data_IF_873723033573
#
_entry.id   IF_873723033573
#
_cell.length_a   1.000
_cell.length_b   1.000
_cell.length_c   1.000
_cell.angle_alpha   90.00
_cell.angle_beta   90.00
_cell.angle_gamma   90.00
#
_symmetry.space_group_name_H-M   'P 1'
#
loop_
_entity.id
_entity.type
_entity.pdbx_description
1 polymer ?
#
# COMPACT_ATOMS: atom_id res chain seq x y z
N UNK A 1 10.83 -3.09 -9.39
CA UNK A 1 8.87 -2.66 -9.15
C UNK A 1 8.65 -2.16 -7.96
N UNK A 2 9.29 -2.24 -7.35
CA UNK A 2 8.63 -1.82 -5.65
C UNK A 2 9.56 0.07 -5.50
N UNK A 3 10.42 -0.11 -6.27
CA UNK A 3 11.22 2.15 -6.39
C UNK A 3 9.58 2.54 -7.54
N UNK A 4 9.90 1.32 -8.54
CA UNK A 4 8.68 2.26 -9.59
C UNK A 4 7.31 2.38 -8.94
N UNK A 5 6.50 1.66 -7.70
CA UNK A 5 5.38 1.98 -7.38
C UNK A 5 5.31 3.32 -6.36
N UNK A 6 6.29 3.07 -5.85
CA UNK A 6 6.79 4.06 -4.88
C UNK A 6 6.55 5.35 -5.67
N UNK A 7 7.13 5.44 -6.81
CA UNK A 7 7.41 6.62 -7.75
C UNK A 7 5.98 6.90 -8.28
N UNK A 8 5.30 5.97 -8.41
CA UNK A 8 4.22 6.22 -8.76
C UNK A 8 2.87 6.41 -7.85
N UNK A 9 3.24 6.21 -6.72
CA UNK A 9 1.54 6.54 -5.22
C UNK A 9 1.24 5.25 -5.54
N UNK A 10 1.13 4.49 -5.40
CA UNK A 10 1.16 2.62 -5.24
C UNK A 10 1.66 2.42 -3.96
N UNK A 11 1.65 2.48 -2.54
CA UNK A 11 1.95 2.32 -2.20
C UNK A 11 1.67 0.73 -1.18
N UNK A 12 0.27 0.67 -1.39
CA UNK A 12 -0.17 -1.01 -0.76
C UNK A 12 0.54 -1.87 -1.48
N UNK A 13 0.40 -1.46 -3.05
CA UNK A 13 0.84 -2.61 -4.01
C UNK A 13 2.55 -2.79 -3.67
N UNK A 14 3.04 -2.04 -3.23
CA UNK A 14 4.26 -2.27 -3.19
C UNK A 14 4.84 -2.80 -1.90
N UNK A 15 3.60 -2.71 -0.83
CA UNK A 15 3.38 -3.50 0.60
C UNK A 15 2.96 -4.97 0.07
N UNK A 16 2.69 -5.28 -1.04
CA UNK A 16 2.23 -6.90 -0.90
C UNK A 16 3.25 -7.34 -2.01
N UNK A 17 3.79 -6.05 -2.77
CA UNK A 17 4.95 -6.84 -3.39
C UNK A 17 6.03 -7.45 -2.51
N UNK A 18 6.40 -6.51 -1.67
CA UNK A 18 7.22 -6.67 -0.45
C UNK A 18 7.63 -8.54 -0.01
N UNK A 19 6.37 -9.05 -0.34
CA UNK A 19 5.66 -10.74 0.53
C UNK A 19 6.32 -11.17 -0.37
N UNK A 20 6.55 -11.05 -2.25
CA UNK A 20 6.30 -12.19 -3.16
C UNK A 20 8.26 -12.13 -3.68
N UNK A 21 9.23 -11.61 -2.54
CA UNK A 21 10.54 -12.11 -3.08
C UNK A 21 11.17 -12.89 -2.17
N UNK A 22 12.23 -13.58 -2.76
CA UNK A 22 12.99 -14.53 -1.83
C UNK A 22 12.67 -14.07 -0.56
N UNK A 23 12.77 -15.34 0.68
CA UNK A 23 13.17 -14.96 2.09
C UNK A 23 13.36 -14.15 2.44
N UNK A 24 14.49 -13.14 1.66
CA UNK A 24 14.87 -12.29 2.42
C UNK A 24 13.90 -10.50 3.38
N UNK A 25 14.28 -11.13 4.34
CA UNK A 25 12.97 -10.45 5.23
C UNK A 25 13.77 -8.92 5.12
N UNK A 26 15.00 -8.75 4.34
CA UNK A 26 15.39 -7.01 4.31
C UNK A 26 14.54 -6.46 3.51
N UNK A 27 13.70 -7.23 2.75
CA UNK A 27 12.61 -6.02 2.16
C UNK A 27 11.51 -5.70 2.92
N UNK A 28 11.17 -6.91 3.63
CA UNK A 28 9.77 -6.65 4.33
C UNK A 28 10.35 -5.60 6.05
N UNK A 29 11.79 -5.55 5.90
CA UNK A 29 11.90 -4.57 7.13
C UNK A 29 12.15 -3.36 6.55
N UNK A 30 12.55 -3.03 5.52
CA UNK A 30 12.65 -1.60 4.71
C UNK A 30 11.09 -1.40 4.52
N UNK A 31 10.56 -1.83 3.97
CA UNK A 31 8.84 -1.56 4.09
C UNK A 31 8.20 -1.16 5.23
N UNK A 32 8.57 -2.07 6.85
CA UNK A 32 8.22 -1.56 7.74
C UNK A 32 8.62 -0.50 8.36
N UNK A 33 10.06 -0.09 8.06
CA UNK A 33 10.48 1.56 8.28
C UNK A 33 9.77 2.19 7.42
N UNK A 34 9.31 2.32 6.26
CA UNK A 34 8.45 3.12 5.48
C UNK A 34 7.19 3.23 6.23
N UNK A 35 6.21 2.18 6.28
CA UNK A 35 5.00 2.18 7.29
C UNK A 35 5.21 3.55 8.51
N UNK A 36 5.99 2.79 9.20
CA UNK A 36 6.28 3.60 10.48
C UNK A 36 6.53 4.76 10.07
N UNK A 37 7.41 5.75 9.58
CA UNK A 37 7.82 6.94 8.95
C UNK A 37 6.58 7.33 8.93
N UNK A 38 5.69 6.83 8.28
CA UNK A 38 4.23 7.13 7.70
C UNK A 38 3.33 7.70 9.20
N UNK A 39 3.61 6.48 10.03
CA UNK A 39 2.57 6.99 11.05
C UNK A 39 3.59 7.90 11.87
N UNK A 40 4.57 8.10 12.22
CA UNK A 40 5.18 8.91 13.17
C UNK A 40 5.58 10.47 12.86
N UNK A 41 5.54 10.88 11.18
CA UNK A 41 5.22 12.03 10.61
C UNK A 41 3.92 12.33 10.09
N UNK A 42 3.05 13.47 11.32
CA UNK A 42 2.03 13.93 11.22
C UNK A 42 2.13 14.83 9.72
N UNK A 43 3.53 14.85 9.08
CA UNK A 43 3.86 15.40 7.69
C UNK A 43 4.43 14.69 6.92
N UNK A 44 3.53 14.37 6.54
CA UNK A 44 3.72 13.20 5.07
C UNK A 44 4.59 12.37 4.52
N UNK A 45 4.31 11.48 3.54
CA UNK A 45 5.26 10.34 2.56
C UNK A 45 6.76 11.83 2.56
N UNK A 46 8.05 10.93 3.09
CA UNK A 46 9.21 11.32 2.45
C UNK A 46 9.10 11.63 0.55
N UNK A 47 8.38 12.85 0.31
CA UNK A 47 9.05 12.94 -0.92
C UNK A 47 10.05 13.10 -1.40
N UNK A 48 10.27 11.83 -2.39
CA UNK A 48 11.43 11.66 -2.93
C UNK A 48 12.82 12.91 -2.95
N UNK A 49 13.71 12.58 -2.51
CA UNK A 49 14.73 13.17 -3.11
C UNK A 49 14.97 13.64 -4.68
N UNK A 50 14.29 14.91 -4.68
CA UNK A 50 14.54 15.17 -6.65
C UNK A 50 16.17 15.24 -6.69
N UNK A 51 16.63 14.19 -7.10
CA UNK A 51 17.75 14.08 -7.83
C UNK A 51 17.99 15.08 -8.69
N UNK A 52 18.79 15.66 -8.42
CA UNK A 52 18.96 17.43 -9.19
C UNK A 52 19.20 16.53 -10.51
N UNK A 53 17.76 16.87 -11.55
CA UNK A 53 17.99 17.09 -13.05
C UNK A 53 17.49 17.95 -13.24
N UNK A 54 18.39 19.53 -13.96
CA UNK A 54 18.13 20.83 -14.24
C UNK A 54 16.87 20.87 -15.33
N UNK A 55 15.57 20.83 -15.24
CA UNK A 55 14.69 21.66 -15.97
C UNK A 55 14.09 22.72 -15.50
N UNK A 56 14.09 23.87 -15.70
CA UNK A 56 13.69 24.95 -15.09
C UNK A 56 12.45 24.60 -16.04
N UNK A 57 11.26 24.90 -14.23
CA UNK A 57 10.07 25.41 -14.38
C UNK A 57 10.11 26.94 -15.37
N UNK A 58 9.25 26.47 -16.19
CA UNK A 58 8.16 27.79 -16.81
C UNK A 58 7.29 27.61 -16.69
N UNK A 59 7.05 28.62 -15.56
CA UNK A 59 5.43 28.96 -14.96
C UNK A 59 4.60 29.37 -16.07
N UNK A 60 3.90 28.58 -16.88
CA UNK A 60 2.85 28.71 -17.48
C UNK A 60 1.16 28.04 -17.17
N UNK A 61 0.66 29.11 -16.02
CA UNK A 61 -1.19 28.45 -16.01
C UNK A 61 -1.81 28.34 -17.17
N UNK A 62 -2.03 27.30 -17.51
CA UNK A 62 -3.36 27.03 -18.40
C UNK A 62 -4.14 26.15 -18.63
N UNK A 63 -5.48 26.60 -18.19
CA UNK A 63 -6.54 25.80 -18.74
C UNK A 63 -6.95 24.89 -19.60
N UNK A 64 -6.71 23.60 -19.52
CA UNK A 64 -7.77 22.75 -20.66
C UNK A 64 -8.50 21.66 -19.78
N UNK A 65 -9.66 21.74 -19.84
CA UNK A 65 -11.18 20.52 -19.32
C UNK A 65 -10.53 19.31 -20.35
N UNK A 66 -10.39 18.82 -19.73
CA UNK A 66 -10.68 17.45 -20.58
C UNK A 66 -11.76 16.42 -19.93
N UNK A 67 -12.95 16.08 -19.66
CA UNK A 67 -13.79 15.09 -19.35
C UNK A 67 -13.42 13.30 -19.23
N UNK A 68 -13.16 13.05 -18.61
CA UNK A 68 -13.18 11.39 -18.54
C UNK A 68 -14.40 11.03 -17.50
N UNK A 69 -15.46 10.36 -17.74
CA UNK A 69 -17.25 10.13 -17.47
C UNK A 69 -16.86 8.53 -16.50
N UNK A 70 -16.91 8.74 -15.37
CA UNK A 70 -17.97 7.55 -14.33
C UNK A 70 -17.13 5.87 -14.53
N UNK A 71 -15.74 5.48 -13.63
CA UNK A 71 -16.52 4.58 -12.65
C UNK A 71 -15.78 5.32 -11.25
N UNK A 72 -16.63 5.47 -10.56
CA UNK A 72 -16.09 5.82 -9.03
C UNK A 72 -15.21 6.56 -8.67
N UNK A 73 -15.22 7.81 -8.70
CA UNK A 73 -14.76 9.26 -8.13
C UNK A 73 -14.69 9.50 -6.43
N UNK A 74 -15.46 8.21 -5.75
CA UNK A 74 -16.19 8.20 -4.66
C UNK A 74 -14.85 7.60 -3.62
N UNK A 75 -13.52 6.94 -4.14
CA UNK A 75 -12.40 7.13 -3.34
C UNK A 75 -11.97 8.13 -3.36
N UNK A 76 -11.96 9.37 -3.54
CA UNK A 76 -11.27 10.31 -3.55
C UNK A 76 -12.07 11.88 -2.60
N UNK A 77 -12.85 11.19 -1.60
CA UNK A 77 -13.27 11.84 -0.98
C UNK A 77 -13.11 11.41 0.57
N UNK A 78 -12.27 11.82 1.66
CA UNK A 78 -12.22 10.75 2.93
C UNK A 78 -13.49 11.59 3.43
N UNK A 79 -14.08 10.83 4.26
CA UNK A 79 -15.45 10.84 4.91
C UNK A 79 -15.02 11.49 6.60
N UNK A 80 -14.36 11.56 6.95
CA UNK A 80 -13.38 11.87 7.93
C UNK A 80 -12.79 13.11 7.77
N UNK A 81 -12.68 14.28 8.21
CA UNK A 81 -11.95 15.38 7.99
C UNK A 81 -10.68 15.65 8.74
N UNK A 82 -9.74 14.88 8.31
CA UNK A 82 -8.39 15.14 8.76
C UNK A 82 -7.71 15.62 7.49
N UNK A 83 -6.36 16.40 7.95
CA UNK A 83 -5.72 17.03 6.81
C UNK A 83 -5.41 16.35 5.51
N UNK A 84 -5.81 16.62 4.04
CA UNK A 84 -5.85 15.85 2.92
C UNK A 84 -4.24 16.34 2.74
N UNK A 85 -3.80 15.12 3.74
CA UNK A 85 -2.18 14.93 3.49
C UNK A 85 -2.11 13.60 3.19
N UNK A 86 -1.95 13.14 1.56
CA UNK A 86 -1.32 11.73 0.91
C UNK A 86 -2.30 10.77 0.84
N UNK A 87 -3.25 10.71 -0.26
CA UNK A 87 -3.62 9.50 -0.68
C UNK A 87 -2.84 9.23 -1.62
N UNK A 88 -2.79 7.65 -1.23
CA UNK A 88 -1.84 6.57 -2.36
C UNK A 88 -3.07 6.44 -3.25
N UNK A 89 -2.39 6.71 -4.77
CA UNK A 89 -3.29 6.06 -5.41
C UNK A 89 -4.01 4.74 -5.59
N UNK A 90 -3.39 3.87 -5.25
CA UNK A 90 -3.69 2.82 -4.91
C UNK A 90 -4.83 2.51 -3.31
N UNK A 91 -5.86 1.89 -3.47
CA UNK A 91 -6.92 1.29 -2.45
C UNK A 91 -6.34 0.23 -1.85
N UNK A 92 -6.55 0.17 -0.04
CA UNK A 92 -5.75 -0.76 0.65
C UNK A 92 -6.41 -1.77 0.78
N UNK A 93 -8.20 -1.39 0.45
CA UNK A 93 -8.80 -2.45 0.64
C UNK A 93 -8.97 -3.50 -0.19
N UNK A 94 -8.92 -3.18 -1.30
CA UNK A 94 -8.62 -3.98 -2.31
C UNK A 94 -7.49 -5.25 -2.37
N UNK A 95 -6.29 -4.66 -1.53
CA UNK A 95 -5.04 -5.80 -1.60
C UNK A 95 -4.94 -5.76 -0.39
N UNK A 96 -6.13 -5.75 0.86
CA UNK A 96 -5.58 -6.52 2.06
C UNK A 96 -5.69 -8.28 2.02
N UNK A 97 -6.92 -8.44 1.26
CA UNK A 97 -7.07 -9.89 0.48
C UNK A 97 -5.61 -10.78 0.34
N UNK A 98 -4.81 -9.84 0.08
CA UNK A 98 -3.44 -10.73 -0.70
C UNK A 98 -2.07 -10.41 0.57
N UNK A 99 -1.98 -9.37 1.75
CA UNK A 99 -1.80 -9.32 2.83
C UNK A 99 -1.22 -11.03 3.54
N UNK A 100 0.05 -11.34 3.68
CA UNK A 100 -0.31 -12.55 4.88
C UNK A 100 1.18 -12.29 6.00
N UNK A 101 1.90 -11.28 5.43
CA UNK A 101 3.18 -11.22 6.63
C UNK A 101 2.41 -10.49 7.48
N UNK A 102 2.34 -11.32 9.09
CA UNK A 102 1.44 -10.66 10.07
C UNK A 102 2.65 -9.01 10.57
N UNK A 103 3.88 -8.91 10.36
CA UNK A 103 4.86 -7.93 10.85
C UNK A 103 4.35 -7.01 9.68
N UNK A 104 4.09 -6.74 8.43
CA UNK A 104 3.63 -5.89 7.67
C UNK A 104 2.25 -5.65 8.35
N UNK A 105 0.85 -6.52 8.61
CA UNK A 105 -0.19 -6.06 8.85
C UNK A 105 -0.05 -5.13 10.25
N UNK A 106 0.64 -5.65 11.55
CA UNK A 106 0.84 -5.04 12.31
C UNK A 106 1.25 -3.82 12.17
N UNK A 107 2.57 -3.36 11.55
CA UNK A 107 2.83 -2.12 11.23
C UNK A 107 1.55 -1.22 10.49
N UNK A 108 1.40 -1.91 9.07
CA UNK A 108 -0.02 -1.19 8.66
C UNK A 108 -1.18 -0.80 9.95
N UNK A 109 -1.53 -1.73 10.85
CA UNK A 109 -2.66 -1.30 11.75
C UNK A 109 -1.91 -0.35 11.97
N UNK A 110 -0.75 -0.43 13.43
CA UNK A 110 -0.13 0.94 13.93
C UNK A 110 -0.70 2.21 13.51
N UNK A 111 0.37 2.27 11.98
CA UNK A 111 0.24 3.21 11.24
C UNK A 111 -1.12 3.98 11.10
N UNK A 112 -1.90 2.95 10.83
CA UNK A 112 -3.52 3.77 10.53
C UNK A 112 -4.04 3.71 11.46
N UNK A 113 -4.00 3.29 13.06
CA UNK A 113 -4.36 3.68 14.29
C UNK A 113 -3.38 5.01 14.88
N UNK A 114 -2.33 5.29 14.69
CA UNK A 114 -1.60 6.88 14.78
C UNK A 114 -1.98 7.97 14.15
N UNK A 115 -2.43 7.44 12.93
CA UNK A 115 -3.40 8.39 12.16
C UNK A 115 -4.89 8.88 11.98
N UNK A 116 -5.30 8.18 13.10
CA UNK A 116 -6.87 8.40 13.19
C UNK A 116 -7.82 7.37 12.16
N UNK A 117 -7.02 6.24 11.19
CA UNK A 117 -8.00 6.07 10.05
C UNK A 117 -8.47 4.33 10.95
N UNK A 118 -9.46 4.47 11.73
CA UNK A 118 -9.57 3.75 12.55
C UNK A 118 -10.14 2.51 11.90
N UNK A 119 -11.04 2.45 11.05
CA UNK A 119 -11.67 1.85 9.70
C UNK A 119 -10.77 0.84 8.86
N UNK A 120 -9.68 1.93 8.33
CA UNK A 120 -8.68 0.96 7.63
C UNK A 120 -7.85 -0.09 8.73
N UNK A 121 -7.72 0.47 10.24
CA UNK A 121 -6.76 -0.25 11.28
C UNK A 121 -7.82 -1.35 11.68
N UNK A 122 -8.97 -1.02 11.53
CA UNK A 122 -10.15 -2.64 12.08
C UNK A 122 -10.21 -3.23 10.91
N UNK A 123 -10.14 -3.45 9.96
CA UNK A 123 -9.45 -4.14 8.42
C UNK A 123 -8.58 -5.16 8.52
N UNK A 124 -7.32 -4.49 9.06
CA UNK A 124 -6.01 -4.53 8.99
C UNK A 124 -6.13 -5.76 10.11
N UNK A 125 -6.55 -5.62 11.57
CA UNK A 125 -6.79 -6.19 12.44
C UNK A 125 -7.59 -7.59 11.98
N UNK A 126 -8.80 -7.20 11.29
CA UNK A 126 -9.34 -8.66 11.20
C UNK A 126 -8.90 -9.44 9.67
N UNK A 127 -7.90 -8.40 9.47
CA UNK A 127 -6.96 -9.36 8.68
C UNK A 127 -5.86 -10.61 9.44
N UNK A 128 -5.31 -9.89 10.45
CA UNK A 128 -4.55 -10.48 11.51
C UNK A 128 -5.11 -11.72 11.97
N UNK A 129 -6.34 -11.51 12.12
CA UNK A 129 -7.15 -12.45 13.16
C UNK A 129 -7.72 -13.72 12.21
N UNK A 130 -7.11 -13.37 10.72
CA UNK A 130 -7.97 -14.93 9.70
C UNK A 130 -7.06 -16.33 10.12
N UNK A 131 -7.77 -17.42 10.48
CA UNK A 131 -7.32 -18.73 10.98
C UNK A 131 -5.80 -19.25 10.43
N UNK A 132 -6.06 -18.87 8.68
CA UNK A 132 -4.97 -19.21 7.62
C UNK A 132 -3.66 -18.38 7.87
N UNK A 133 -3.97 -17.27 8.79
CA UNK A 133 -2.70 -16.63 8.85
C UNK A 133 -1.97 -16.98 10.26
N UNK A 134 -2.41 -18.39 11.06
CA UNK A 134 -2.17 -18.40 12.56
C UNK A 134 -0.80 -18.49 12.85
N UNK A 135 0.12 -17.90 13.42
CA UNK A 135 1.63 -18.73 13.27
C UNK A 135 1.95 -20.01 14.35
N UNK A 136 0.79 -20.40 14.89
CA UNK A 136 0.40 -21.53 15.54
C UNK A 136 0.28 -23.02 14.32
N UNK A 137 -0.30 -22.50 13.04
CA UNK A 137 0.15 -23.57 12.07
C UNK A 137 1.04 -24.17 11.51
N UNK A 138 1.26 -25.46 11.24
CA UNK A 138 2.20 -26.08 10.83
C UNK A 138 2.65 -25.25 9.04
N UNK A 139 4.19 -25.29 8.84
CA UNK A 139 5.13 -24.21 8.00
C UNK A 139 4.45 -24.71 6.34
N UNK A 140 3.81 -25.99 6.38
CA UNK A 140 3.82 -26.50 5.73
C UNK A 140 2.04 -25.72 5.04
N UNK A 141 1.27 -25.93 5.99
CA UNK A 141 0.07 -25.10 5.73
C UNK A 141 0.10 -23.15 5.56
N UNK A 142 1.32 -22.66 6.56
CA UNK A 142 1.54 -21.05 6.15
C UNK A 142 2.33 -21.04 4.63
N UNK A 143 3.14 -21.98 4.18
CA UNK A 143 3.63 -22.17 3.00
C UNK A 143 2.81 -22.18 2.13
N UNK A 144 1.52 -23.30 1.95
CA UNK A 144 0.47 -23.25 0.82
C UNK A 144 -0.11 -21.90 0.82
N UNK A 145 -0.47 -21.43 2.20
CA UNK A 145 -1.41 -20.03 1.44
C UNK A 145 -0.63 -19.32 1.39
N UNK A 146 0.49 -19.14 1.84
CA UNK A 146 1.64 -17.67 1.07
C UNK A 146 1.87 -18.00 -0.31
N UNK A 147 1.85 -19.33 -1.17
CA UNK A 147 1.88 -19.50 -2.51
C UNK A 147 0.33 -18.97 -2.85
N UNK A 148 -0.39 -19.73 -2.20
CA UNK A 148 -1.91 -19.20 -3.49
C UNK A 148 -2.13 -17.84 -3.31
N UNK A 149 -1.94 -16.90 -1.93
CA UNK A 149 -1.77 -15.77 -2.07
C UNK A 149 -1.44 -14.66 -2.85
N UNK A 150 -0.04 -14.97 -3.23
CA UNK A 150 0.70 -14.72 -3.82
C UNK A 150 0.33 -14.46 -5.71
N UNK A 151 -0.42 -15.90 -6.38
CA UNK A 151 -0.55 -16.51 -7.23
C UNK A 151 -2.02 -15.25 -7.47
N UNK A 152 -2.90 -15.49 -6.44
CA UNK A 152 -4.29 -14.81 -6.17
C UNK A 152 -3.63 -12.74 -6.37
N UNK A 153 -2.56 -12.75 -6.12
CA UNK A 153 -2.43 -11.54 -6.44
C UNK A 153 -1.45 -10.95 -7.57
N UNK A 154 -0.49 -11.74 -8.39
CA UNK A 154 -0.16 -11.87 -9.75
C UNK A 154 -1.75 -11.70 -10.52
N UNK A 155 -2.41 -12.98 -10.22
CA UNK A 155 -3.51 -12.40 -11.19
C UNK A 155 -4.26 -11.63 -11.41
N UNK A 156 -4.65 -10.87 -9.80
CA UNK A 156 -5.07 -9.41 -9.70
C UNK A 156 -4.34 -8.40 -10.39
N UNK A 157 -2.92 -8.27 -10.47
CA UNK A 157 -2.16 -7.53 -11.36
C UNK A 157 -2.06 -7.29 -12.77
N UNK A 158 -2.15 -8.91 -13.27
CA UNK A 158 -2.35 -9.35 -14.60
C UNK A 158 -3.69 -8.58 -15.72
N UNK A 159 -4.82 -9.13 -14.87
CA UNK A 159 -6.28 -8.51 -14.78
C UNK A 159 -5.89 -6.81 -15.30
N UNK A 160 -5.48 -6.15 -13.82
CA UNK A 160 -5.30 -4.59 -13.84
C UNK A 160 -4.31 -4.06 -14.98
N UNK A 161 -3.16 -4.65 -15.33
CA UNK A 161 -2.55 -3.78 -16.41
C UNK A 161 -1.76 -5.01 -17.62
N UNK A 162 -2.35 -5.73 -17.23
CA UNK A 162 -2.32 -6.17 -18.96
C UNK A 162 -3.46 -6.67 -19.52
N UNK A 163 -4.45 -6.37 -19.33
CA UNK A 163 -6.00 -6.15 -20.40
C UNK A 163 -6.15 -4.62 -21.04
#
# INVERSE_FOLDING_TARGET
MMCCLQYLGLFYESVVLSQLGPSDECLVDNIIQLINSLGENSNGWPIVQTDTFNTAVVNTQSQRSTSFNNTSLDCLRGACGGSLLHATLDCPDNLIPYLWNIRLLSSLDSSASNRGAFLQSAKFKARINNPELNANNSDEILFENRCTLNLKYLRHLSTLYLI
#
